data_IF_929243201269
#
_entry.id   IF_929243201269
#
_cell.length_a   1.000
_cell.length_b   1.000
_cell.length_c   1.000
_cell.angle_alpha   90.00
_cell.angle_beta   90.00
_cell.angle_gamma   90.00
#
_symmetry.space_group_name_H-M   'P 1'
#
loop_
_entity.id
_entity.type
_entity.pdbx_description
1 polymer ?
#
# COMPACT_ATOMS: atom_id res chain seq x y z
N UNK A 1 -16.33 -8.15 4.27
CA UNK A 1 -15.83 -6.78 5.16
C UNK A 1 -16.42 -5.83 5.82
N UNK A 2 -16.15 -5.65 6.89
CA UNK A 2 -16.66 -4.65 7.69
C UNK A 2 -15.85 -3.16 6.91
N UNK A 3 -16.84 -2.30 7.38
CA UNK A 3 -16.25 -0.77 6.99
C UNK A 3 -14.61 -0.35 7.67
N UNK A 4 -14.39 -0.68 8.93
CA UNK A 4 -12.94 -0.81 9.79
C UNK A 4 -12.01 -1.32 8.66
N UNK A 5 -12.00 -2.63 8.47
CA UNK A 5 -11.17 -3.15 7.48
C UNK A 5 -10.62 -2.68 6.09
N UNK A 6 -11.67 -1.96 5.34
CA UNK A 6 -11.52 -0.78 4.37
C UNK A 6 -10.96 0.43 5.10
N UNK A 7 -11.13 0.95 5.47
CA UNK A 7 -10.49 2.02 6.31
C UNK A 7 -9.55 1.84 6.78
N UNK A 8 -9.13 0.99 7.59
CA UNK A 8 -7.40 0.50 7.96
C UNK A 8 -7.16 0.10 6.84
N UNK A 9 -6.71 -0.84 5.80
CA UNK A 9 -6.51 -0.73 4.04
C UNK A 9 -6.06 0.69 3.68
N UNK A 10 -6.84 1.63 3.64
CA UNK A 10 -6.90 3.03 3.41
C UNK A 10 -5.93 3.90 3.55
N UNK A 11 -5.81 3.45 4.88
CA UNK A 11 -4.62 4.46 6.05
C UNK A 11 -3.76 3.93 5.72
N UNK A 12 -3.14 2.12 4.76
CA UNK A 12 -2.02 2.08 5.23
C UNK A 12 -1.93 2.33 3.74
N UNK A 13 -2.49 2.08 2.72
CA UNK A 13 -2.10 2.60 1.44
C UNK A 13 -1.27 4.04 1.08
N UNK A 14 -2.13 5.27 2.01
CA UNK A 14 -1.97 6.32 1.84
C UNK A 14 -0.37 6.71 3.20
N UNK A 15 -0.04 5.80 3.50
CA UNK A 15 1.02 5.81 4.50
C UNK A 15 2.44 5.62 3.24
N UNK A 16 2.21 4.16 2.82
CA UNK A 16 3.10 4.14 1.52
C UNK A 16 3.13 4.54 0.52
N UNK A 17 1.75 5.14 0.08
CA UNK A 17 1.86 6.15 -0.83
C UNK A 17 2.85 7.25 -0.21
N UNK A 18 2.53 8.34 0.61
CA UNK A 18 3.62 9.01 1.00
C UNK A 18 5.00 8.79 1.22
N UNK A 19 5.36 7.33 1.58
CA UNK A 19 6.57 6.77 1.76
C UNK A 19 7.49 6.51 0.62
N UNK A 20 6.90 6.69 -0.44
CA UNK A 20 6.85 6.54 -1.74
C UNK A 20 7.38 7.70 -2.44
N UNK A 21 6.51 8.77 -2.36
CA UNK A 21 6.83 9.69 -2.92
C UNK A 21 8.07 10.65 -2.03
N UNK A 22 8.38 10.65 -0.99
CA UNK A 22 9.11 11.00 0.15
C UNK A 22 10.48 9.97 -0.44
N UNK A 23 10.62 8.87 -0.97
CA UNK A 23 11.95 8.14 -0.92
C UNK A 23 12.52 8.56 -2.77
N UNK A 24 10.92 8.67 -3.27
CA UNK A 24 11.35 9.31 -4.64
C UNK A 24 11.94 10.65 -5.00
N UNK A 25 11.48 11.51 -4.10
CA UNK A 25 11.97 13.12 -3.82
C UNK A 25 13.39 13.30 -3.59
N UNK A 26 13.23 12.44 -2.29
CA UNK A 26 14.65 12.72 -1.32
C UNK A 26 15.84 11.70 -1.61
N UNK A 27 15.73 10.50 -1.48
CA UNK A 27 16.64 9.64 -2.14
C UNK A 27 16.28 8.87 -3.30
N UNK A 28 16.84 9.85 -3.94
CA UNK A 28 17.08 9.45 -5.53
C UNK A 28 17.79 8.46 -6.25
N UNK A 29 18.69 7.54 -5.60
CA UNK A 29 19.46 6.91 -5.55
C UNK A 29 19.17 5.35 -5.34
N UNK A 30 17.95 4.81 -4.25
CA UNK A 30 17.37 4.09 -4.00
C UNK A 30 16.44 3.07 -4.66
N UNK A 31 17.31 2.95 -5.51
CA UNK A 31 16.17 1.53 -7.30
C UNK A 31 15.33 0.82 -6.36
N UNK A 32 15.84 0.41 -5.04
CA UNK A 32 15.46 -1.29 -4.88
C UNK A 32 13.97 -0.98 -3.97
N UNK A 33 13.97 0.30 -3.19
CA UNK A 33 12.74 0.34 -2.31
C UNK A 33 11.34 1.12 -2.84
N UNK A 34 11.95 1.46 -4.03
CA UNK A 34 9.76 2.18 -4.74
C UNK A 34 9.41 0.64 -4.99
N UNK A 35 10.21 -0.42 -5.49
CA UNK A 35 9.29 -1.94 -5.72
C UNK A 35 9.29 -2.79 -4.25
N UNK A 36 9.37 -2.62 -3.76
CA UNK A 36 9.02 -2.86 -2.39
C UNK A 36 8.02 -2.06 -1.55
N UNK A 37 8.15 -1.27 -1.82
CA UNK A 37 6.68 -0.14 -1.31
C UNK A 37 5.51 -0.71 -2.08
N UNK A 38 6.04 -0.78 -2.93
CA UNK A 38 4.53 -0.96 -4.28
C UNK A 38 4.01 -2.25 -4.07
N UNK A 39 4.97 -3.30 -3.70
CA UNK A 39 4.93 -4.71 -3.77
C UNK A 39 3.76 -4.83 -2.42
N UNK A 40 4.11 -4.11 -1.49
CA UNK A 40 3.19 -3.96 -0.02
C UNK A 40 2.30 -3.47 -0.37
N UNK A 41 2.25 -2.68 -1.51
CA UNK A 41 0.51 -1.75 -1.32
C UNK A 41 -0.04 -2.88 -2.03
N UNK A 42 0.63 -3.47 -2.90
CA UNK A 42 -0.35 -4.82 -3.73
C UNK A 42 -0.54 -5.93 -3.06
N UNK A 43 0.02 -6.18 -1.69
CA UNK A 43 -0.60 -7.55 -0.96
C UNK A 43 -1.75 -6.83 -0.47
N UNK A 44 -1.61 -5.22 0.01
CA UNK A 44 -2.79 -4.92 0.89
C UNK A 44 -4.05 -4.72 0.26
N UNK A 45 -4.14 -4.43 -1.23
CA UNK A 45 -4.86 -4.72 -2.20
C UNK A 45 -5.59 -6.03 -2.49
N UNK A 46 -4.85 -6.43 -2.74
CA UNK A 46 -5.24 -7.96 -2.86
C UNK A 46 -5.73 -8.78 -1.46
N UNK A 47 -5.84 -8.45 -0.35
CA UNK A 47 -6.57 -8.80 0.70
C UNK A 47 -7.88 -8.20 0.83
N UNK A 48 -7.64 -6.97 0.72
CA UNK A 48 -8.92 -6.10 0.43
C UNK A 48 -9.85 -7.08 -0.50
N UNK A 49 -9.00 -7.01 -1.91
CA UNK A 49 -10.26 -7.95 -2.69
C UNK A 49 -10.46 -9.23 -2.54
N UNK A 50 -9.56 -9.74 -2.02
CA UNK A 50 -9.99 -11.69 -1.38
C UNK A 50 -11.16 -11.46 -0.46
N UNK A 51 -10.59 -10.52 0.33
CA UNK A 51 -11.72 -9.99 1.61
C UNK A 51 -13.43 -9.89 0.75
N UNK A 52 -13.28 -8.39 -0.01
CA UNK A 52 -14.81 -8.83 -0.90
C UNK A 52 -15.31 -9.61 -1.52
N UNK A 53 -14.55 -10.44 -2.18
CA UNK A 53 -15.02 -11.66 -3.02
C UNK A 53 -15.57 -12.62 -1.92
N UNK A 54 -15.34 -12.71 -0.89
CA UNK A 54 -15.76 -13.57 0.21
C UNK A 54 -17.15 -13.70 0.80
N UNK A 55 -17.82 -11.99 0.30
CA UNK A 55 -19.08 -11.90 0.49
C UNK A 55 -20.28 -11.98 -0.40
#
# INVERSE_FOLDING_TARGET
MNNNTLKISAIILVLLGISMIYIGGFYGSQVILPPIITGIGFFVIAWVFLGFRRK
#
